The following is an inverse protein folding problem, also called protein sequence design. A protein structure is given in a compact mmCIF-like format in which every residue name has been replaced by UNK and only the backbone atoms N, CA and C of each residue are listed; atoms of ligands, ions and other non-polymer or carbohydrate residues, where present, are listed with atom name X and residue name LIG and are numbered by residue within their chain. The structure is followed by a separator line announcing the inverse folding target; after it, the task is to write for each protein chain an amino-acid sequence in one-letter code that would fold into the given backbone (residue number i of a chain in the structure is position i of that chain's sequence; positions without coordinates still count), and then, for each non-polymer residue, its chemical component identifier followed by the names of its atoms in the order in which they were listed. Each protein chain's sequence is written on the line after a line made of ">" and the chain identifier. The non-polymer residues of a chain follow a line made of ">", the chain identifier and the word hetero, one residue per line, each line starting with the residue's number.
data_IF_304740473743
#
_entry.id   IF_304740473743
#
_cell.length_a   1.000
_cell.length_b   1.000
_cell.length_c   1.000
_cell.angle_alpha   90.00
_cell.angle_beta   90.00
_cell.angle_gamma   90.00
#
_symmetry.space_group_name_H-M   'P 1'
#
loop_
_entity.id
_entity.type
_entity.pdbx_description
1 polymer ?
#
# COMPACT_ATOMS: atom_id res chain seq x y z
N UNK A 1 12.43 31.19 29.97
CA UNK A 1 13.01 30.21 31.20
C UNK A 1 12.27 29.00 30.83
N UNK A 2 13.24 28.32 30.96
CA UNK A 2 12.77 26.18 30.38
C UNK A 2 11.99 25.84 31.49
N UNK A 3 10.78 26.12 31.99
CA UNK A 3 9.87 25.42 32.79
C UNK A 3 10.54 23.49 33.41
N UNK A 4 11.09 23.45 34.58
CA UNK A 4 11.29 22.28 34.92
C UNK A 4 10.25 22.09 34.95
N UNK A 5 9.98 20.50 34.67
CA UNK A 5 8.97 19.84 35.30
C UNK A 5 9.50 18.76 36.03
N UNK A 6 9.79 19.05 36.83
CA UNK A 6 9.64 17.92 38.31
C UNK A 6 8.38 18.32 39.27
N UNK A 7 8.12 17.02 39.59
CA UNK A 7 6.67 17.28 40.68
C UNK A 7 7.30 18.41 41.91
N UNK A 8 6.71 19.36 42.57
CA UNK A 8 6.86 19.95 43.46
C UNK A 8 7.43 19.14 44.73
N UNK A 9 7.36 18.18 44.42
CA UNK A 9 7.70 17.37 46.19
C UNK A 9 8.93 16.85 45.49
N UNK A 10 9.52 16.62 44.27
CA UNK A 10 10.70 16.23 43.87
C UNK A 10 12.07 17.17 43.77
N UNK A 11 11.35 18.34 43.86
CA UNK A 11 12.20 19.56 43.76
C UNK A 11 12.57 20.30 45.11
N UNK A 12 11.37 19.91 46.09
CA UNK A 12 11.68 20.22 47.80
C UNK A 12 12.38 19.31 48.20
N UNK A 13 12.33 18.07 48.31
CA UNK A 13 13.24 16.96 48.76
C UNK A 13 14.73 17.12 48.16
N UNK A 14 15.01 17.43 46.67
CA UNK A 14 16.43 17.87 45.88
C UNK A 14 17.09 19.26 46.74
N UNK A 15 15.90 20.33 47.23
CA UNK A 15 16.68 21.36 47.98
C UNK A 15 16.70 20.87 49.39
N UNK A 16 16.09 20.47 49.65
CA UNK A 16 16.33 20.14 51.47
C UNK A 16 17.80 19.17 51.68
N UNK A 17 17.65 17.87 50.91
CA UNK A 17 18.83 17.19 50.91
C UNK A 17 20.19 18.33 50.82
N UNK A 18 20.60 18.87 49.51
CA UNK A 18 21.10 19.79 49.21
C UNK A 18 22.03 20.79 50.07
N UNK A 19 20.60 21.27 50.80
CA UNK A 19 21.28 22.40 51.71
C UNK A 19 21.70 22.25 52.81
N UNK A 20 21.56 20.98 53.44
CA UNK A 20 22.05 20.07 54.84
C UNK A 20 23.38 19.88 54.17
N UNK A 21 23.86 19.20 52.79
CA UNK A 21 25.30 19.22 52.59
C UNK A 21 25.80 20.10 52.44
N UNK A 22 25.58 21.29 51.63
CA UNK A 22 25.91 22.55 51.43
C UNK A 22 26.73 22.74 52.68
N UNK A 23 25.74 23.22 53.59
CA UNK A 23 26.09 23.64 55.16
C UNK A 23 27.26 22.70 55.46
N UNK A 24 27.21 21.62 55.68
CA UNK A 24 27.97 20.55 56.65
C UNK A 24 29.57 21.02 55.43
N UNK A 25 29.37 20.74 54.28
CA UNK A 25 30.60 20.90 53.29
C UNK A 25 31.12 22.29 53.44
N UNK A 26 30.89 23.68 53.65
CA UNK A 26 30.74 24.83 54.34
C UNK A 26 31.71 24.91 55.40
N UNK A 27 31.19 24.30 56.51
CA UNK A 27 31.58 23.92 57.97
C UNK A 27 32.57 23.32 57.92
N UNK A 28 32.57 21.83 57.43
CA UNK A 28 33.97 21.45 57.25
C UNK A 28 35.13 21.86 56.53
N UNK A 29 34.67 22.76 55.88
CA UNK A 29 36.06 23.67 54.88
C UNK A 29 36.74 24.69 55.56
N UNK A 30 35.78 25.37 56.87
CA UNK A 30 36.14 26.34 58.05
C UNK A 30 36.54 25.23 59.23
N UNK A 31 36.54 24.02 59.04
CA UNK A 31 36.77 23.79 60.49
C UNK A 31 36.20 23.64 61.82
N UNK A 32 34.75 24.55 61.44
CA UNK A 32 34.24 24.31 62.49
C UNK A 32 32.43 23.21 62.50
N UNK A 33 32.79 22.13 61.64
CA UNK A 33 32.05 21.06 62.13
C UNK A 33 32.34 20.18 63.26
N UNK A 34 30.86 20.06 63.62
CA UNK A 34 31.26 19.28 64.79
C UNK A 34 31.19 17.69 64.86
N UNK A 35 31.29 16.91 64.36
CA UNK A 35 31.54 15.46 63.95
C UNK A 35 32.09 15.12 62.55
N UNK A 36 32.34 15.80 61.35
CA UNK A 36 33.49 15.52 60.43
C UNK A 36 34.55 16.44 59.93
N UNK A 37 35.56 15.90 60.36
CA UNK A 37 36.83 16.10 60.07
C UNK A 37 36.94 16.31 58.84
N UNK A 38 36.86 15.41 57.74
CA UNK A 38 37.10 15.45 56.02
C UNK A 38 35.81 15.47 55.53
N UNK A 39 36.05 16.06 54.30
CA UNK A 39 34.59 16.11 53.17
C UNK A 39 34.20 14.87 52.92
N UNK A 40 35.29 13.75 52.49
CA UNK A 40 35.06 12.28 52.39
C UNK A 40 34.25 11.38 53.36
N UNK A 41 34.23 12.09 54.32
CA UNK A 41 33.11 11.22 55.38
C UNK A 41 32.03 11.81 55.11
N UNK A 42 31.32 13.06 54.77
CA UNK A 42 30.32 13.93 54.94
C UNK A 42 29.53 13.04 52.98
N UNK A 43 30.70 12.69 52.40
CA UNK A 43 30.19 12.04 51.12
C UNK A 43 29.72 10.87 51.63
N UNK A 44 30.79 9.62 51.72
CA UNK A 44 30.20 8.50 52.65
C UNK A 44 29.07 8.66 53.38
N UNK A 45 28.93 9.55 54.24
CA UNK A 45 27.49 9.34 55.22
C UNK A 45 26.29 9.51 54.55
N UNK A 46 26.54 10.56 53.42
CA UNK A 46 25.29 10.99 52.34
C UNK A 46 25.02 10.19 51.30
N UNK A 47 26.10 9.22 51.10
CA UNK A 47 26.11 8.09 49.66
C UNK A 47 26.15 9.11 48.52
N UNK A 48 26.95 9.88 48.24
CA UNK A 48 26.96 10.63 47.65
C UNK A 48 28.52 10.56 46.79
N UNK A 49 28.83 10.88 45.36
CA UNK A 49 29.91 10.64 44.68
C UNK A 49 30.31 12.27 44.65
N UNK A 50 31.34 12.53 45.27
CA UNK A 50 32.45 13.75 44.95
C UNK A 50 32.58 14.68 44.10
N UNK A 51 32.56 13.92 42.83
CA UNK A 51 32.36 14.42 41.42
C UNK A 51 30.95 14.80 41.24
N UNK A 52 29.71 14.25 40.85
CA UNK A 52 28.56 14.81 41.51
C UNK A 52 28.13 16.17 42.07
N UNK A 53 28.70 15.57 43.49
CA UNK A 53 28.18 17.04 44.19
C UNK A 53 29.16 18.51 43.84
N UNK A 54 30.26 18.17 43.14
CA UNK A 54 31.33 19.43 42.99
C UNK A 54 30.46 19.63 41.92
N UNK A 55 30.30 19.26 41.18
CA UNK A 55 29.22 19.24 39.93
C UNK A 55 28.05 20.38 40.29
N UNK A 56 27.63 20.08 41.37
CA UNK A 56 26.57 21.09 41.62
C UNK A 56 26.90 22.39 42.42
N UNK A 57 27.62 21.75 43.20
CA UNK A 57 28.26 22.71 44.07
C UNK A 57 28.60 24.07 43.02
N UNK A 58 29.62 23.77 42.18
CA UNK A 58 30.22 25.01 41.02
C UNK A 58 28.75 25.44 40.70
N UNK A 59 28.08 25.11 40.30
CA UNK A 59 26.57 25.79 39.88
C UNK A 59 26.34 26.56 40.83
N UNK A 60 25.76 26.17 41.81
CA UNK A 60 25.62 27.10 43.23
C UNK A 60 26.90 28.29 43.54
N UNK A 61 27.82 28.24 43.21
CA UNK A 61 28.49 28.88 43.62
C UNK A 61 28.05 30.28 42.34
N UNK A 62 28.13 29.60 40.82
CA UNK A 62 27.61 30.36 39.73
C UNK A 62 26.66 31.10 39.67
N UNK A 63 25.76 30.74 40.17
CA UNK A 63 24.32 31.05 40.36
C UNK A 63 23.90 31.94 41.48
N UNK A 64 25.09 32.43 42.14
CA UNK A 64 25.45 33.81 43.22
C UNK A 64 25.07 33.07 44.88
N UNK A 65 24.66 31.40 45.07
CA UNK A 65 24.50 30.59 46.24
C UNK A 65 23.25 30.61 45.91
N UNK A 66 22.36 30.71 44.79
CA UNK A 66 20.69 30.21 44.66
C UNK A 66 21.13 28.92 44.99
N UNK A 67 19.89 28.15 45.69
CA UNK A 67 19.97 26.85 46.17
C UNK A 67 19.18 26.17 45.03
N UNK A 68 18.25 26.95 43.88
CA UNK A 68 17.45 26.38 43.04
C UNK A 68 18.54 25.67 41.94
N UNK A 69 20.00 26.25 41.71
CA UNK A 69 20.87 25.35 41.17
C UNK A 69 21.20 24.01 41.73
N UNK A 70 20.71 23.91 42.30
CA UNK A 70 20.83 22.07 42.88
C UNK A 70 19.67 21.22 42.47
N UNK A 71 18.37 21.80 41.72
CA UNK A 71 17.67 20.75 40.99
C UNK A 71 17.98 20.40 39.75
N UNK A 72 18.45 19.34 39.43
CA UNK A 72 18.33 18.50 38.58
C UNK A 72 17.82 19.14 36.97
N UNK A 73 18.80 19.51 36.41
CA UNK A 73 18.27 20.16 34.84
C UNK A 73 17.86 18.47 34.31
N UNK A 74 16.88 18.78 33.44
CA UNK A 74 16.50 18.09 32.24
C UNK A 74 17.43 17.07 31.46
N UNK A 75 17.86 15.92 31.66
CA UNK A 75 18.23 15.01 30.68
C UNK A 75 17.57 15.24 29.43
N UNK A 76 18.47 15.43 28.23
CA UNK A 76 17.95 15.15 26.91
C UNK A 76 19.14 16.01 26.36
N UNK A 77 18.57 16.65 24.74
CA UNK A 77 19.01 17.20 24.12
C UNK A 77 18.59 18.75 24.17
N UNK A 78 19.42 19.78 24.21
CA UNK A 78 18.79 21.30 24.60
C UNK A 78 17.84 21.64 23.63
N UNK A 79 16.95 22.34 24.15
CA UNK A 79 15.62 22.25 23.10
C UNK A 79 16.44 23.00 22.13
N UNK A 80 17.35 23.96 21.72
CA UNK A 80 17.65 24.46 20.39
C UNK A 80 18.21 23.65 19.85
N UNK A 81 18.91 22.17 19.96
CA UNK A 81 19.78 21.83 19.26
C UNK A 81 19.33 20.58 18.19
N UNK A 82 17.75 20.74 18.71
CA UNK A 82 16.76 19.57 17.52
C UNK A 82 15.39 20.18 17.00
N UNK A 83 15.67 21.55 16.72
CA UNK A 83 14.67 21.95 16.75
C UNK A 83 15.26 22.71 15.59
N UNK A 84 14.29 22.53 14.06
CA UNK A 84 14.37 22.85 13.23
C UNK A 84 14.27 24.19 13.36
N UNK A 85 15.35 25.07 12.41
CA UNK A 85 15.23 26.44 12.54
C UNK A 85 13.90 27.13 11.71
N UNK A 86 13.35 28.34 11.90
CA UNK A 86 12.01 28.45 11.60
C UNK A 86 11.97 28.68 10.10
N UNK A 87 12.66 28.87 9.61
CA UNK A 87 13.33 28.86 8.01
C UNK A 87 13.22 28.07 7.15
N UNK A 88 13.76 26.55 8.17
CA UNK A 88 13.92 25.39 7.48
C UNK A 88 12.38 24.55 7.54
N UNK A 89 11.59 24.69 8.76
CA UNK A 89 9.86 24.43 8.63
C UNK A 89 9.29 24.90 7.78
N UNK A 90 9.32 26.67 7.84
CA UNK A 90 8.88 26.47 6.31
C UNK A 90 9.14 26.36 5.01
N UNK A 91 10.33 25.71 4.99
CA UNK A 91 10.43 25.11 3.25
C UNK A 91 9.93 23.69 3.12
N UNK A 92 10.18 22.99 4.54
CA UNK A 92 9.31 21.70 4.50
C UNK A 92 7.45 21.93 4.52
N UNK A 93 7.50 22.59 4.88
CA UNK A 93 5.67 23.10 4.44
C UNK A 93 5.61 23.41 3.22
N UNK A 94 6.82 24.72 2.43
CA UNK A 94 6.42 24.51 1.18
C UNK A 94 6.51 23.82 0.14
N UNK A 95 7.97 22.77 0.54
CA UNK A 95 7.67 21.63 -0.50
C UNK A 95 6.54 20.15 -0.03
N UNK A 96 6.11 20.16 0.89
CA UNK A 96 5.20 19.56 1.45
C UNK A 96 3.78 20.18 0.67
N UNK A 97 3.43 21.52 0.44
CA UNK A 97 2.36 22.00 -0.71
C UNK A 97 2.26 21.57 -1.76
N UNK A 98 3.60 21.31 -2.36
CA UNK A 98 3.91 21.00 -3.80
C UNK A 98 3.42 19.70 -3.54
N UNK A 99 3.13 18.10 -2.60
CA UNK A 99 3.08 17.30 -2.68
C UNK A 99 4.20 16.17 -2.70
N UNK A 100 4.85 16.94 -2.45
CA UNK A 100 6.42 16.07 -2.18
C UNK A 100 6.60 15.25 -0.66
N UNK A 101 7.34 13.96 -0.90
CA UNK A 101 7.18 13.14 0.15
C UNK A 101 7.72 13.32 1.07
N UNK A 102 8.18 13.38 2.73
CA UNK A 102 8.94 13.53 3.80
C UNK A 102 10.51 12.87 3.17
N UNK A 103 10.52 11.52 2.42
CA UNK A 103 12.03 11.47 1.92
C UNK A 103 12.49 12.67 1.00
N UNK A 104 12.23 12.57 0.10
CA UNK A 104 12.40 13.99 -0.99
C UNK A 104 12.19 14.74 -0.54
N UNK A 105 11.93 15.48 0.78
CA UNK A 105 12.17 17.04 1.32
C UNK A 105 13.26 16.71 2.25
N UNK A 106 14.02 15.49 2.85
CA UNK A 106 14.79 15.42 3.60
C UNK A 106 15.80 15.31 2.66
N UNK A 107 16.05 15.09 1.49
CA UNK A 107 16.95 14.87 0.75
C UNK A 107 17.22 16.41 0.00
N UNK A 108 15.76 16.85 -0.47
CA UNK A 108 16.58 18.56 -0.65
C UNK A 108 17.24 19.55 0.42
N UNK A 109 16.58 19.02 1.78
CA UNK A 109 17.28 19.97 2.65
C UNK A 109 18.84 19.38 3.28
N UNK A 110 19.25 18.51 3.08
CA UNK A 110 20.55 17.75 2.91
C UNK A 110 21.37 19.28 1.71
N UNK A 111 21.00 19.39 0.37
CA UNK A 111 21.61 19.98 -0.59
C UNK A 111 22.03 21.43 0.01
N UNK A 112 20.83 22.18 1.16
CA UNK A 112 20.67 23.37 1.39
C UNK A 112 21.40 23.56 2.67
N UNK A 113 22.06 22.55 3.30
CA UNK A 113 22.31 22.56 4.89
C UNK A 113 24.31 22.34 4.97
N UNK A 114 23.92 22.10 4.03
CA UNK A 114 26.42 21.63 3.75
C UNK A 114 26.30 20.20 4.38
N UNK A 115 25.39 19.41 4.08
CA UNK A 115 25.04 17.82 4.32
C UNK A 115 25.30 17.24 5.77
N UNK A 116 24.57 18.80 6.66
CA UNK A 116 23.85 18.37 7.41
C UNK A 116 22.39 18.20 7.93
N UNK A 117 21.84 17.08 6.82
CA UNK A 117 20.81 16.42 6.43
C UNK A 117 19.57 16.85 7.44
N UNK A 118 18.93 17.09 7.60
CA UNK A 118 17.20 16.81 8.64
C UNK A 118 16.53 15.60 8.48
N UNK A 119 16.99 14.46 9.46
CA UNK A 119 16.01 12.94 9.12
C UNK A 119 14.74 12.72 8.63
N UNK A 120 14.59 12.06 7.68
CA UNK A 120 12.79 11.78 7.60
C UNK A 120 11.95 11.80 8.38
N UNK A 121 12.36 11.48 9.76
CA UNK A 121 11.88 11.43 10.83
C UNK A 121 11.99 12.58 11.45
N UNK A 122 12.72 13.70 11.48
CA UNK A 122 12.48 14.58 11.87
C UNK A 122 11.20 15.62 11.00
N UNK A 123 11.96 15.32 9.73
CA UNK A 123 11.05 16.16 8.52
C UNK A 123 9.37 16.01 9.20
N UNK A 124 8.93 14.66 9.17
CA UNK A 124 7.32 13.92 9.93
C UNK A 124 7.27 14.45 11.17
N UNK A 125 8.30 14.59 12.12
CA UNK A 125 7.69 15.51 13.39
C UNK A 125 7.04 17.29 13.03
N UNK A 126 7.90 17.63 12.12
CA UNK A 126 7.92 19.36 11.58
C UNK A 126 6.17 19.21 11.06
N UNK A 127 6.53 18.41 10.44
CA UNK A 127 4.97 18.20 9.50
C UNK A 127 3.49 17.89 10.14
N UNK A 128 3.62 17.12 11.22
CA UNK A 128 2.99 16.25 11.92
C UNK A 128 2.43 17.21 12.81
N UNK A 129 3.06 18.61 13.48
CA UNK A 129 3.15 19.33 14.02
C UNK A 129 2.31 20.46 13.85
N UNK A 130 2.10 20.88 12.37
CA UNK A 130 1.56 21.35 11.24
C UNK A 130 0.07 20.95 11.13
N UNK A 131 0.19 19.32 11.47
CA UNK A 131 -1.12 18.78 10.96
C UNK A 131 -0.89 18.72 9.44
N UNK A 132 0.00 18.47 8.79
CA UNK A 132 0.83 18.62 7.56
C UNK A 132 1.29 17.12 7.04
N UNK A 133 0.99 16.12 7.83
CA UNK A 133 1.69 14.80 7.89
C UNK A 133 1.56 13.65 7.20
N UNK A 134 0.21 13.88 6.77
CA UNK A 134 -0.63 13.29 5.38
C UNK A 134 -0.15 13.94 4.50
N UNK A 135 -0.04 13.33 3.13
CA UNK A 135 -0.13 13.76 1.81
C UNK A 135 -1.49 13.69 1.46
N UNK A 136 -2.19 15.00 1.15
CA UNK A 136 -3.23 14.86 0.36
C UNK A 136 -3.68 13.67 -0.95
N UNK A 137 -4.34 12.93 -1.25
CA UNK A 137 -4.58 12.13 -2.39
C UNK A 137 -4.49 13.02 -3.50
N UNK A 138 -3.55 12.57 -4.30
CA UNK A 138 -3.41 12.70 -5.81
C UNK A 138 -4.76 12.90 -6.13
N UNK A 139 -5.17 13.98 -6.68
CA UNK A 139 -6.82 13.66 -7.54
C UNK A 139 -6.72 12.63 -7.95
N UNK A 140 -7.17 11.56 -8.04
CA UNK A 140 -7.50 11.03 -8.89
C UNK A 140 -8.00 11.39 -10.42
N UNK A 141 -7.02 11.25 -11.51
CA UNK A 141 -8.04 11.65 -12.79
C UNK A 141 -8.78 10.91 -13.14
N UNK A 142 -9.92 11.54 -13.07
CA UNK A 142 -11.19 10.94 -13.42
C UNK A 142 -10.42 9.42 -14.80
N UNK A 143 -10.92 8.02 -13.81
CA UNK A 143 -10.31 7.33 -14.69
C UNK A 143 -11.59 7.22 -15.65
N UNK A 144 -11.82 7.17 -17.13
CA UNK A 144 -12.41 7.04 -17.89
C UNK A 144 -12.60 5.98 -18.36
N UNK A 145 -13.68 5.04 -17.47
CA UNK A 145 -13.84 3.87 -18.14
C UNK A 145 -14.54 3.35 -19.51
N UNK A 146 -13.49 3.29 -20.08
CA UNK A 146 -13.95 2.95 -21.86
C UNK A 146 -14.46 1.69 -21.10
N UNK A 147 -15.75 1.92 -21.17
CA UNK A 147 -16.76 0.69 -21.25
C UNK A 147 -17.54 0.94 -22.48
N UNK A 148 -17.51 -0.39 -23.51
CA UNK A 148 -17.99 -0.64 -24.56
C UNK A 148 -19.70 -0.34 -24.42
N UNK A 149 -20.25 0.21 -25.85
CA UNK A 149 -21.77 0.82 -25.85
C UNK A 149 -22.60 -0.70 -26.12
N UNK A 150 -21.94 -1.04 -26.73
CA UNK A 150 -23.13 -2.42 -27.31
C UNK A 150 -22.13 -3.99 -26.79
N UNK A 151 -22.83 -4.57 -27.09
CA UNK A 151 -22.59 -6.36 -27.21
C UNK A 151 -21.98 -6.84 -28.12
N UNK A 152 -20.98 -7.79 -27.90
CA UNK A 152 -20.13 -8.27 -28.90
C UNK A 152 -19.02 -7.03 -29.45
N UNK A 153 -19.01 -5.63 -28.94
CA UNK A 153 -17.69 -4.78 -29.78
C UNK A 153 -16.50 -4.93 -29.32
N UNK A 154 -16.21 -5.65 -27.67
CA UNK A 154 -15.07 -5.91 -27.50
C UNK A 154 -15.00 -7.31 -26.67
N UNK A 155 -14.48 -8.24 -26.96
CA UNK A 155 -14.57 -9.85 -25.54
C UNK A 155 -13.41 -9.39 -25.30
N UNK A 156 -12.82 -9.71 -24.02
CA UNK A 156 -11.56 -9.94 -22.64
C UNK A 156 -11.17 -11.24 -22.93
N UNK A 157 -10.14 -11.91 -23.84
CA UNK A 157 -9.68 -13.40 -23.39
C UNK A 157 -8.75 -13.35 -22.71
N UNK A 158 -8.45 -14.36 -21.82
CA UNK A 158 -7.08 -14.28 -21.14
C UNK A 158 -7.09 -15.50 -20.30
N UNK A 159 -5.86 -16.05 -20.30
CA UNK A 159 -5.59 -17.30 -19.51
C UNK A 159 -5.00 -17.66 -18.11
N UNK A 160 -5.68 -18.52 -17.37
CA UNK A 160 -5.58 -18.67 -16.16
C UNK A 160 -5.00 -19.37 -15.32
N UNK A 161 -3.94 -19.95 -14.67
CA UNK A 161 -3.56 -20.89 -14.20
C UNK A 161 -4.43 -21.38 -13.23
N UNK A 162 -4.69 -22.90 -12.93
CA UNK A 162 -5.63 -23.74 -12.17
C UNK A 162 -5.11 -24.01 -10.77
N UNK A 163 -4.85 -23.71 -10.02
CA UNK A 163 -4.03 -24.64 -8.90
C UNK A 163 -3.80 -26.41 -9.07
N UNK A 164 -3.15 -26.94 -9.02
CA UNK A 164 -2.80 -28.82 -8.97
C UNK A 164 -3.48 -29.10 -7.43
N UNK A 165 -3.61 -27.88 -6.48
CA UNK A 165 -4.36 -28.49 -5.65
C UNK A 165 -6.05 -28.93 -5.58
N UNK A 166 -6.50 -27.98 -6.77
CA UNK A 166 -8.00 -28.36 -6.68
C UNK A 166 -8.93 -29.40 -6.69
N UNK A 167 -8.06 -30.52 -7.57
CA UNK A 167 -8.44 -31.63 -7.65
C UNK A 167 -7.49 -32.67 -6.73
N UNK A 168 -8.88 -33.42 -6.19
CA UNK A 168 -8.42 -34.03 -5.05
C UNK A 168 -7.20 -35.44 -5.64
N UNK A 169 -6.56 -35.70 -5.23
CA UNK A 169 -5.29 -36.61 -5.46
C UNK A 169 -4.45 -36.67 -7.15
N UNK A 170 -5.04 -35.42 -7.90
CA UNK A 170 -3.78 -34.89 -8.96
C UNK A 170 -3.18 -33.92 -8.98
N UNK A 171 -2.03 -34.14 -9.35
CA UNK A 171 -0.31 -33.17 -9.70
C UNK A 171 -0.77 -32.73 -10.88
N UNK A 172 -1.73 -32.96 -11.68
CA UNK A 172 -1.96 -32.32 -12.96
C UNK A 172 -2.13 -30.87 -13.68
N UNK A 173 -0.97 -29.91 -14.26
CA UNK A 173 -1.38 -28.28 -14.00
C UNK A 173 -2.41 -28.56 -15.42
N UNK A 174 -3.45 -27.29 -14.62
CA UNK A 174 -4.40 -26.92 -15.70
C UNK A 174 -4.47 -25.81 -15.71
N UNK A 175 -5.47 -24.90 -17.11
CA UNK A 175 -5.51 -23.60 -16.89
C UNK A 175 -6.99 -23.47 -16.76
N UNK A 176 -7.25 -22.38 -17.03
CA UNK A 176 -8.22 -21.88 -17.23
C UNK A 176 -8.57 -20.80 -18.20
N UNK A 177 -9.50 -21.04 -19.96
CA UNK A 177 -9.49 -19.97 -20.38
C UNK A 177 -10.83 -19.11 -20.57
N UNK A 178 -10.95 -17.87 -20.07
CA UNK A 178 -12.26 -17.18 -20.32
C UNK A 178 -12.27 -16.32 -20.92
N UNK A 179 -13.63 -16.08 -22.08
CA UNK A 179 -13.92 -14.90 -22.55
C UNK A 179 -14.71 -13.96 -22.13
N UNK A 180 -15.39 -12.87 -22.07
CA UNK A 180 -16.24 -11.97 -21.09
C UNK A 180 -15.93 -10.55 -22.42
N UNK A 181 -17.44 -10.55 -22.40
CA UNK A 181 -17.76 -8.67 -22.85
C UNK A 181 -17.45 -7.88 -22.25
N UNK A 182 -17.06 -6.87 -23.17
CA UNK A 182 -16.94 -5.97 -22.44
C UNK A 182 -18.30 -4.88 -21.78
N UNK A 183 -18.76 -5.03 -22.99
CA UNK A 183 -20.34 -3.82 -22.18
C UNK A 183 -20.81 -4.59 -21.14
N UNK A 184 -21.62 -5.76 -21.24
CA UNK A 184 -22.26 -6.59 -20.65
C UNK A 184 -21.70 -7.48 -19.13
N UNK A 185 -20.23 -7.61 -19.58
CA UNK A 185 -19.58 -8.43 -18.47
C UNK A 185 -19.99 -9.55 -18.34
N UNK A 186 -21.31 -10.59 -19.41
CA UNK A 186 -21.08 -12.10 -19.26
C UNK A 186 -19.83 -12.58 -19.73
N UNK A 187 -19.75 -14.08 -18.79
CA UNK A 187 -18.32 -14.27 -19.14
C UNK A 187 -18.65 -15.91 -19.35
N UNK A 188 -17.65 -16.60 -20.11
CA UNK A 188 -18.16 -17.89 -19.96
C UNK A 188 -16.26 -18.69 -19.63
N UNK A 189 -15.82 -19.78 -18.87
CA UNK A 189 -14.74 -20.03 -18.99
C UNK A 189 -14.51 -21.60 -18.76
N UNK A 190 -13.51 -21.85 -19.48
CA UNK A 190 -13.54 -23.15 -19.55
C UNK A 190 -12.01 -23.42 -19.28
N UNK A 191 -12.28 -25.05 -18.81
CA UNK A 191 -10.47 -25.62 -18.62
C UNK A 191 -10.01 -26.64 -19.33
N UNK A 192 -8.73 -26.17 -19.54
CA UNK A 192 -7.65 -27.08 -20.69
C UNK A 192 -6.90 -27.55 -19.55
N UNK A 193 -6.11 -28.46 -20.49
CA UNK A 193 -4.48 -29.05 -20.06
C UNK A 193 -3.28 -28.41 -20.25
N UNK A 194 -3.29 -27.30 -21.55
CA UNK A 194 -2.21 -26.59 -21.50
C UNK A 194 -2.95 -25.00 -22.29
N UNK A 195 -1.90 -24.36 -22.40
CA UNK A 195 -1.60 -22.90 -22.81
C UNK A 195 -1.05 -23.07 -24.69
N UNK A 196 -1.10 -23.92 -25.13
CA UNK A 196 -0.35 -23.88 -27.00
C UNK A 196 -1.57 -23.02 -27.26
N UNK A 197 -1.01 -22.41 -28.59
CA UNK A 197 -1.84 -22.03 -29.37
C UNK A 197 -2.85 -22.69 -30.12
N UNK A 198 -3.04 -23.85 -30.15
CA UNK A 198 -3.90 -24.42 -30.78
C UNK A 198 -4.76 -25.11 -29.37
N UNK A 199 -4.80 -25.50 -28.45
CA UNK A 199 -5.45 -25.45 -27.09
C UNK A 199 -6.56 -23.98 -27.10
N UNK A 200 -5.74 -22.68 -26.90
CA UNK A 200 -6.08 -21.83 -26.59
C UNK A 200 -7.21 -21.31 -27.96
N UNK A 201 -6.66 -21.78 -29.12
CA UNK A 201 -7.21 -21.33 -30.36
C UNK A 201 -9.34 -22.58 -30.16
N UNK A 202 -9.07 -23.28 -29.75
CA UNK A 202 -9.78 -24.23 -30.14
C UNK A 202 -10.99 -24.09 -28.77
N UNK A 203 -10.44 -23.60 -27.36
CA UNK A 203 -10.98 -22.98 -26.70
C UNK A 203 -12.13 -21.88 -27.15
N UNK A 204 -11.05 -20.78 -27.31
CA UNK A 204 -11.28 -19.53 -27.49
C UNK A 204 -12.92 -19.58 -28.54
N UNK A 205 -12.86 -20.63 -29.65
CA UNK A 205 -14.07 -21.42 -31.10
C UNK A 205 -15.24 -21.66 -30.05
N UNK A 206 -14.38 -22.26 -28.90
CA UNK A 206 -16.21 -23.29 -28.28
C UNK A 206 -16.79 -21.84 -27.49
N UNK A 207 -15.78 -21.11 -26.72
CA UNK A 207 -16.49 -19.93 -26.00
C UNK A 207 -17.30 -18.98 -27.32
N UNK A 208 -16.60 -18.47 -27.94
CA UNK A 208 -17.14 -17.95 -28.98
C UNK A 208 -18.81 -18.37 -29.74
N UNK A 209 -18.82 -19.59 -29.79
CA UNK A 209 -19.36 -20.24 -30.45
C UNK A 209 -21.12 -20.57 -29.47
N UNK A 210 -20.80 -20.45 -27.83
CA UNK A 210 -21.55 -20.22 -26.36
C UNK A 210 -22.24 -18.49 -26.58
N UNK A 211 -21.09 -18.14 -26.79
CA UNK A 211 -21.87 -16.48 -26.82
C UNK A 211 -23.35 -15.90 -27.60
N UNK A 212 -22.61 -16.77 -29.18
CA UNK A 212 -23.51 -16.48 -30.68
C UNK A 212 -25.18 -17.45 -29.90
N UNK A 213 -24.41 -18.68 -29.53
CA UNK A 213 -25.58 -19.37 -29.19
C UNK A 213 -26.65 -19.07 -28.34
N UNK A 214 -26.01 -18.79 -26.72
CA UNK A 214 -26.81 -18.26 -26.38
C UNK A 214 -27.57 -16.62 -25.59
N UNK A 215 -26.94 -15.90 -26.25
CA UNK A 215 -26.78 -14.31 -26.72
C UNK A 215 -26.81 -13.84 -27.74
N UNK A 216 -26.79 -14.14 -28.96
CA UNK A 216 -26.60 -14.12 -30.40
C UNK A 216 -25.62 -12.70 -29.98
N UNK A 217 -24.76 -12.78 -29.46
CA UNK A 217 -23.22 -12.25 -29.18
C UNK A 217 -22.57 -12.21 -30.32
N UNK A 218 -22.43 -11.50 -31.04
CA UNK A 218 -20.80 -11.33 -31.88
C UNK A 218 -19.78 -10.34 -32.05
N UNK A 219 -18.71 -10.97 -31.47
CA UNK A 219 -17.45 -10.38 -31.79
C UNK A 219 -16.73 -9.33 -32.69
N UNK A 220 -16.87 -8.48 -32.56
CA UNK A 220 -15.98 -7.14 -33.52
C UNK A 220 -14.76 -7.61 -33.57
N UNK A 221 -14.47 -7.71 -31.98
CA UNK A 221 -13.21 -7.68 -31.53
C UNK A 221 -12.83 -8.17 -30.07
N UNK A 222 -11.63 -8.65 -30.50
CA UNK A 222 -11.23 -9.80 -29.25
C UNK A 222 -9.54 -8.99 -28.58
N UNK A 223 -10.32 -8.87 -27.52
CA UNK A 223 -7.71 -8.33 -26.52
C UNK A 223 -7.93 -9.19 -25.55
N UNK A 224 -6.92 -9.55 -26.05
CA UNK A 224 -5.52 -10.34 -25.01
C UNK A 224 -4.34 -9.79 -24.48
N UNK A 225 -3.52 -10.20 -23.61
CA UNK A 225 -2.42 -10.03 -23.26
C UNK A 225 -1.24 -9.99 -24.31
N UNK A 226 -0.36 -9.94 -24.01
CA UNK A 226 1.08 -10.59 -24.98
C UNK A 226 1.60 -12.04 -25.30
N UNK A 227 0.85 -12.88 -24.39
CA UNK A 227 0.95 -14.24 -24.27
C UNK A 227 1.28 -14.71 -24.97
N UNK A 228 2.32 -16.14 -25.44
CA UNK A 228 2.84 -16.50 -26.69
C UNK A 228 1.16 -17.32 -27.16
N UNK A 229 0.79 -17.55 -25.98
CA UNK A 229 -0.35 -18.03 -26.56
C UNK A 229 -1.61 -17.82 -27.86
N UNK A 230 -1.49 -16.20 -28.20
CA UNK A 230 -1.83 -15.66 -28.59
C UNK A 230 -1.47 -14.74 -29.39
N UNK A 231 -0.53 -15.32 -29.96
CA UNK A 231 0.81 -14.59 -30.42
C UNK A 231 1.22 -13.37 -30.43
N UNK A 232 2.73 -12.97 -30.62
CA UNK A 232 3.49 -11.65 -30.64
C UNK A 232 2.91 -10.65 -31.27
N UNK A 233 2.85 -9.59 -30.91
CA UNK A 233 1.82 -8.37 -31.49
C UNK A 233 3.03 -7.99 -32.96
N UNK A 234 4.69 -7.85 -32.52
CA UNK A 234 5.39 -7.17 -33.18
C UNK A 234 6.28 -8.67 -33.85
N UNK A 235 5.51 -9.69 -33.87
CA UNK A 235 6.01 -11.28 -34.71
C UNK A 235 6.06 -11.05 -36.13
N UNK A 236 7.18 -11.44 -37.03
CA UNK A 236 6.78 -10.93 -38.32
C UNK A 236 6.22 -12.70 -38.83
N UNK A 237 6.07 -13.04 -37.94
CA UNK A 237 4.78 -14.63 -38.58
C UNK A 237 3.52 -14.42 -37.83
N UNK A 238 3.23 -13.35 -37.31
CA UNK A 238 2.04 -12.59 -36.85
C UNK A 238 0.84 -13.88 -37.58
N UNK A 239 0.71 -13.50 -38.82
CA UNK A 239 -0.55 -14.07 -39.63
C UNK A 239 -0.13 -15.54 -39.97
N UNK A 240 0.58 -16.43 -39.50
CA UNK A 240 0.47 -17.71 -39.76
C UNK A 240 0.30 -17.85 -38.17
N UNK A 241 0.45 -17.39 -37.22
CA UNK A 241 -0.28 -18.37 -36.11
C UNK A 241 -1.70 -18.51 -35.78
N UNK A 242 -1.58 -20.03 -35.13
CA UNK A 242 -3.18 -20.22 -35.39
C UNK A 242 -4.32 -19.69 -34.93
N UNK A 243 -3.93 -19.22 -33.72
CA UNK A 243 -5.13 -18.03 -33.03
C UNK A 243 -5.24 -16.89 -33.87
N UNK A 244 -4.15 -15.84 -34.56
CA UNK A 244 -4.42 -15.18 -35.71
C UNK A 244 -5.27 -15.06 -36.41
N UNK A 245 -5.35 -16.75 -37.20
CA UNK A 245 -5.86 -17.09 -38.34
C UNK A 245 -6.91 -17.33 -38.09
N UNK A 246 -7.47 -18.33 -36.98
CA UNK A 246 -8.90 -18.16 -36.44
C UNK A 246 -9.26 -16.99 -36.25
N UNK A 247 -8.92 -15.99 -35.70
CA UNK A 247 -9.31 -14.50 -36.06
C UNK A 247 -9.90 -13.76 -36.75
N UNK A 248 -8.71 -14.20 -38.01
CA UNK A 248 -9.11 -13.30 -39.22
C UNK A 248 -10.07 -14.31 -39.73
N UNK A 249 -10.09 -15.34 -40.08
CA UNK A 249 -11.90 -16.42 -40.83
C UNK A 249 -12.82 -16.06 -40.00
N UNK A 250 -12.46 -15.52 -38.84
CA UNK A 250 -14.14 -15.16 -37.94
C UNK A 250 -14.39 -13.65 -38.48
N UNK A 251 -13.63 -13.04 -38.77
CA UNK A 251 -13.42 -11.35 -38.93
C UNK A 251 -13.44 -10.89 -37.94
N UNK A 252 -12.71 -10.93 -37.04
CA UNK A 252 -12.98 -10.61 -35.53
C UNK A 252 -11.47 -9.90 -35.31
N UNK A 253 -11.59 -8.77 -35.09
CA UNK A 253 -10.03 -7.84 -34.97
C UNK A 253 -9.38 -8.35 -33.59
N UNK A 254 -7.87 -8.21 -33.38
CA UNK A 254 -7.59 -8.57 -32.28
C UNK A 254 -6.47 -7.61 -31.92
N UNK A 255 -6.81 -7.07 -30.60
CA UNK A 255 -5.98 -6.56 -29.48
C UNK A 255 -5.10 -7.31 -29.11
N UNK A 256 -3.93 -6.18 -28.63
CA UNK A 256 -3.14 -6.81 -27.44
C UNK A 256 -3.40 -5.49 -26.59
N UNK A 257 -3.46 -5.78 -25.14
CA UNK A 257 -3.24 -4.97 -24.24
C UNK A 257 -2.23 -4.10 -24.22
N UNK A 258 -1.79 -3.02 -24.34
CA UNK A 258 -1.25 -2.10 -23.99
C UNK A 258 0.09 -2.32 -22.62
N UNK A 259 1.68 -2.58 -23.23
CA UNK A 259 2.28 -2.81 -21.87
C UNK A 259 2.24 -1.90 -20.89
N UNK A 260 2.28 -2.40 -19.51
CA UNK A 260 2.40 -1.25 -18.82
C UNK A 260 0.68 -0.68 -18.55
N UNK A 261 -0.14 -1.14 -19.00
CA UNK A 261 -1.63 -0.69 -18.62
C UNK A 261 -2.46 -1.68 -18.41
N UNK A 262 -2.66 -1.78 -17.03
CA UNK A 262 -2.93 -3.39 -16.29
C UNK A 262 -4.66 -2.99 -16.55
N UNK A 263 -4.86 -1.92 -16.36
CA UNK A 263 -6.58 -1.55 -16.20
C UNK A 263 -7.54 -1.68 -17.58
N UNK A 264 -6.99 -2.13 -18.47
CA UNK A 264 -7.58 -2.71 -20.01
C UNK A 264 -7.88 -3.49 -19.39
N UNK A 265 -7.35 -4.64 -19.31
CA UNK A 265 -8.05 -5.99 -18.49
C UNK A 265 -8.72 -6.21 -16.96
N UNK A 266 -8.66 -4.97 -16.69
CA UNK A 266 -9.20 -5.21 -15.08
C UNK A 266 -10.45 -5.51 -14.97
N UNK A 267 -11.25 -5.83 -16.17
CA UNK A 267 -12.63 -6.62 -15.66
C UNK A 267 -12.21 -8.36 -15.84
N UNK A 268 -11.59 -8.80 -16.53
CA UNK A 268 -11.32 -10.28 -16.60
C UNK A 268 -10.73 -10.31 -15.37
N UNK A 269 -9.61 -9.83 -14.98
CA UNK A 269 -8.80 -9.96 -13.94
C UNK A 269 -9.47 -10.08 -12.26
N UNK A 270 -11.20 -9.02 -12.29
CA UNK A 270 -12.26 -9.02 -11.42
C UNK A 270 -12.20 -10.46 -11.28
N UNK A 271 -13.10 -10.77 -12.63
CA UNK A 271 -13.65 -12.23 -12.46
C UNK A 271 -12.82 -13.25 -12.06
N UNK A 272 -11.07 -13.33 -12.33
CA UNK A 272 -10.30 -14.14 -12.05
C UNK A 272 -10.13 -14.46 -10.40
N UNK A 273 -10.56 -13.38 -9.67
CA UNK A 273 -10.26 -13.25 -8.10
C UNK A 273 -11.53 -13.44 -7.60
N UNK A 274 -12.79 -13.15 -8.39
CA UNK A 274 -14.06 -13.44 -7.65
C UNK A 274 -14.52 -15.15 -8.10
N UNK A 275 -13.96 -15.79 -9.25
CA UNK A 275 -14.12 -17.17 -8.99
C UNK A 275 -13.42 -18.01 -8.49
N UNK A 276 -12.10 -17.23 -8.07
CA UNK A 276 -11.16 -17.88 -6.76
C UNK A 276 -11.91 -17.69 -5.77
N UNK A 277 -12.81 -16.77 -5.31
CA UNK A 277 -13.02 -16.48 -4.02
C UNK A 277 -15.09 -17.19 -3.98
N UNK A 278 -15.21 -17.70 -4.53
CA UNK A 278 -16.58 -18.26 -5.16
C UNK A 278 -16.53 -19.84 -4.89
N UNK A 279 -15.39 -20.18 -6.00
CA UNK A 279 -15.37 -21.17 -5.90
C UNK A 279 -13.94 -22.12 -5.87
N UNK A 280 -13.19 -21.62 -6.64
CA UNK A 280 -11.65 -22.78 -6.63
C UNK A 280 -11.23 -22.63 -5.37
N UNK A 281 -11.45 -21.97 -4.14
CA UNK A 281 -11.11 -22.88 -2.93
C UNK A 281 -11.65 -23.51 -2.44
N UNK A 282 -12.23 -24.33 -3.01
CA UNK A 282 -12.70 -25.60 -2.59
C UNK A 282 -12.15 -26.91 -3.24
N UNK A 283 -12.13 -27.92 -2.78
CA UNK A 283 -11.76 -29.17 -3.16
C UNK A 283 -12.83 -29.96 -3.95
N UNK A 284 -11.90 -30.71 -5.18
CA UNK A 284 -12.95 -31.12 -5.90
C UNK A 284 -12.46 -33.02 -5.87
N UNK A 285 -13.49 -33.76 -6.28
CA UNK A 285 -13.10 -35.31 -6.64
C UNK A 285 -12.69 -35.98 -8.19
N UNK A 286 -13.26 -34.78 -9.09
CA UNK A 286 -12.70 -34.57 -10.37
C UNK A 286 -12.59 -33.72 -11.35
N UNK A 287 -12.26 -33.53 -12.06
CA UNK A 287 -11.94 -32.76 -13.24
C UNK A 287 -13.45 -32.36 -14.37
N UNK A 288 -14.37 -33.69 -13.87
CA UNK A 288 -15.64 -33.70 -14.99
C UNK A 288 -16.40 -32.92 -13.66
N UNK A 289 -16.69 -32.99 -12.19
CA UNK A 289 -17.16 -32.34 -11.57
C UNK A 289 -16.87 -30.90 -11.46
N UNK A 290 -15.62 -30.95 -11.68
CA UNK A 290 -15.09 -29.11 -11.53
C UNK A 290 -15.69 -28.37 -12.65
N UNK A 291 -15.43 -28.97 -13.84
CA UNK A 291 -16.11 -28.50 -15.24
C UNK A 291 -17.44 -28.55 -15.36
N UNK A 292 -18.21 -29.22 -14.52
CA UNK A 292 -19.71 -29.27 -14.17
C UNK A 292 -19.95 -27.86 -13.41
N UNK A 293 -19.39 -27.85 -12.25
CA UNK A 293 -19.18 -26.61 -11.83
C UNK A 293 -19.30 -25.51 -12.07
N UNK A 294 -18.00 -25.47 -12.94
CA UNK A 294 -17.52 -24.02 -13.52
C UNK A 294 -18.71 -23.29 -14.45
N UNK A 295 -19.45 -24.94 -15.19
CA UNK A 295 -20.48 -24.11 -16.07
C UNK A 295 -21.72 -23.53 -15.47
N UNK A 296 -22.03 -24.14 -14.13
CA UNK A 296 -23.28 -23.99 -13.97
C UNK A 296 -22.52 -22.38 -12.57
N UNK A 297 -21.26 -22.40 -12.47
CA UNK A 297 -21.11 -20.91 -11.91
C UNK A 297 -20.80 -19.33 -12.98
N UNK A 298 -20.43 -20.27 -14.24
CA UNK A 298 -20.74 -19.21 -15.15
C UNK A 298 -22.45 -18.80 -15.46
N UNK A 299 -23.18 -19.66 -15.06
CA UNK A 299 -24.78 -19.43 -15.49
C UNK A 299 -24.86 -18.66 -14.15
N UNK A 300 -24.33 -18.67 -12.89
CA UNK A 300 -24.66 -18.19 -11.78
C UNK A 300 -24.54 -16.78 -11.70
N UNK A 301 -22.85 -16.38 -12.30
CA UNK A 301 -22.46 -14.98 -12.65
C UNK A 301 -22.78 -14.39 -13.65
N UNK A 302 -23.68 -14.90 -14.48
CA UNK A 302 -24.13 -13.58 -15.44
C UNK A 302 -26.02 -13.55 -15.54
N UNK A 303 -26.50 -14.47 -14.49
CA UNK A 303 -27.78 -14.49 -14.38
C UNK A 303 -28.43 -14.11 -12.97
N UNK A 304 -27.85 -14.47 -12.03
CA UNK A 304 -28.31 -14.30 -10.47
C UNK A 304 -26.90 -13.43 -10.17
N UNK A 305 -25.54 -12.98 -9.98
CA UNK A 305 -25.08 -12.57 -9.28
C UNK A 305 -24.76 -10.97 -10.17
N UNK A 306 -25.05 -9.91 -8.64
CA UNK A 306 -25.13 -8.63 -9.25
C UNK A 306 -23.78 -7.85 -9.06
N UNK A 307 -23.50 -6.39 -10.20
CA UNK A 307 -22.24 -6.19 -10.49
C UNK A 307 -22.03 -4.68 -10.37
N UNK A 308 -21.37 -4.16 -8.91
CA UNK A 308 -21.11 -3.16 -8.86
C UNK A 308 -21.09 -2.07 -10.05
N UNK A 309 -20.16 -2.84 -11.11
CA UNK A 309 -19.86 -2.05 -12.16
C UNK A 309 -20.99 -2.10 -13.26
N UNK A 310 -21.96 -2.81 -13.08
CA UNK A 310 -23.27 -2.70 -14.07
C UNK A 310 -25.02 -1.99 -12.87
N UNK A 311 -24.40 -0.88 -12.32
CA UNK A 311 -24.74 -0.28 -11.25
C UNK A 311 -26.16 -1.37 -10.51
N UNK A 312 -25.41 -2.36 -9.85
CA UNK A 312 -26.32 -3.46 -9.55
C UNK A 312 -27.35 -4.42 -10.26
N UNK A 313 -26.82 -4.73 -11.60
CA UNK A 313 -27.65 -5.66 -12.34
C UNK A 313 -26.83 -6.71 -12.50
N UNK A 314 -27.34 -7.74 -12.95
CA UNK A 314 -26.88 -9.01 -13.23
C UNK A 314 -25.71 -8.97 -14.82
N UNK A 315 -25.05 -9.20 -15.22
CA UNK A 315 -24.53 -9.80 -16.98
C UNK A 315 -26.19 -9.76 -18.16
N UNK A 316 -26.58 -10.34 -17.23
CA UNK A 316 -27.67 -11.02 -18.42
C UNK A 316 -28.52 -9.73 -18.68
N UNK A 317 -29.02 -8.92 -16.94
CA UNK A 317 -29.82 -8.08 -17.87
C UNK A 317 -29.47 -6.55 -17.82
N UNK A 318 -28.10 -6.39 -18.01
CA UNK A 318 -27.31 -5.28 -18.31
C UNK A 318 -27.26 -6.00 -20.32
N UNK A 319 -27.39 -6.93 -20.81
CA UNK A 319 -27.44 -7.34 -22.31
C UNK A 319 -29.14 -6.94 -22.81
N UNK A 320 -30.02 -6.80 -21.87
CA UNK A 320 -31.15 -6.50 -22.48
C UNK A 320 -31.79 -5.11 -22.59
N UNK A 321 -30.78 -4.60 -21.38
CA UNK A 321 -31.09 -3.39 -21.77
C UNK A 321 -30.40 -2.44 -22.97
N UNK A 322 -28.98 -2.79 -22.54
CA UNK A 322 -28.50 -2.27 -24.34
C UNK A 322 -29.11 -3.38 -25.68
N UNK A 323 -29.46 -4.29 -25.69
CA UNK A 323 -30.89 -4.63 -26.97
C UNK A 323 -32.25 -4.18 -26.78
N UNK A 324 -32.52 -3.70 -25.47
CA UNK A 324 -34.01 -2.92 -25.68
C UNK A 324 -33.35 -1.24 -26.46
N UNK A 325 -32.87 -0.61 -25.68
CA UNK A 325 -32.41 0.97 -26.85
C UNK A 325 -31.87 0.31 -27.90
N UNK A 326 -31.26 -0.37 -28.52
CA UNK A 326 -30.59 -0.90 -29.97
C UNK A 326 -32.38 -0.98 -31.02
N UNK A 327 -33.22 -1.37 -30.64
CA UNK A 327 -34.78 -2.00 -30.85
C UNK A 327 -35.29 -0.44 -31.11
N UNK A 328 -35.40 0.29 -30.21
CA UNK A 328 -35.63 2.11 -30.03
C UNK A 328 -35.36 2.92 -30.62
N UNK A 329 -33.84 2.64 -31.63
CA UNK A 329 -33.56 3.46 -32.32
C UNK A 329 -33.17 3.23 -33.37
#
# INVERSE_FOLDING_TARGET
>A
MPKFIYSPEIEKRYLEKFAFIVMDYEAIKKREHPHYKKCSELFKAHRMDRRVFNKYYHRYLEAGRDINAFIPRRRGPRFQSSVCRPEVENRITELRNQGHNRYFISNELKSLTNNKGISPSSVYRALFKRGLNRLKPRMKQERRSYVKERAGQLGHLDCHYLSDKVIAGELKKRYLVALMDDATRIVYAEVVDDISALTVMFATMRLINVFLAQYNIKFEAIMTDNGSEFGRKNSKTKEDHPFERMLMEFEIKHYYTPPYKPQVNGKIERFWKTIYEDMIDADYDSIAEFRDQLIQYCCYYNHERLHQGLNHKTPFQALEEINNIEKSE
#
